data_IF_296018466425
#
_entry.id   IF_296018466425
#
_cell.length_a   1.000
_cell.length_b   1.000
_cell.length_c   1.000
_cell.angle_alpha   90.00
_cell.angle_beta   90.00
_cell.angle_gamma   90.00
#
_symmetry.space_group_name_H-M   'P 1'
#
loop_
_entity.id
_entity.type
_entity.pdbx_description
1 polymer ?
#
# COMPACT_ATOMS: atom_id res chain seq x y z
N UNK A 1 -5.90 49.99 -20.25
CA UNK A 1 -5.21 48.59 -20.70
C UNK A 1 -4.23 47.94 -19.89
N UNK A 2 -5.06 47.27 -19.23
CA UNK A 2 -3.98 46.44 -18.60
C UNK A 2 -4.22 45.88 -17.48
N UNK A 3 -5.16 44.86 -17.37
CA UNK A 3 -5.79 43.55 -16.17
C UNK A 3 -5.90 42.56 -16.29
N UNK A 4 -4.87 41.67 -17.70
CA UNK A 4 -4.97 40.20 -18.44
C UNK A 4 -4.26 39.71 -17.88
N UNK A 5 -3.27 39.83 -17.54
CA UNK A 5 -2.02 39.08 -16.74
C UNK A 5 -1.40 39.26 -15.38
N UNK A 6 -2.11 39.73 -14.13
CA UNK A 6 -2.42 39.15 -13.11
C UNK A 6 -3.31 37.66 -12.52
N UNK A 7 -4.26 37.63 -13.84
CA UNK A 7 -5.03 36.88 -13.34
C UNK A 7 -4.51 35.20 -13.40
N UNK A 8 -3.74 35.46 -14.43
CA UNK A 8 -2.70 34.02 -14.76
C UNK A 8 -2.47 33.83 -13.77
N UNK A 9 -0.88 34.15 -13.27
CA UNK A 9 -0.33 34.24 -12.19
C UNK A 9 -0.92 33.74 -11.11
N UNK A 10 -2.03 34.06 -10.56
CA UNK A 10 -3.45 33.62 -9.55
C UNK A 10 -3.31 32.17 -9.52
N UNK A 11 -3.83 31.46 -11.31
CA UNK A 11 -4.03 29.95 -11.21
C UNK A 11 -2.96 29.31 -11.13
N UNK A 12 -1.67 30.17 -12.23
CA UNK A 12 -0.33 28.74 -12.16
C UNK A 12 0.02 28.53 -10.71
N UNK A 13 0.37 29.55 -9.72
CA UNK A 13 0.38 29.18 -8.16
C UNK A 13 -0.40 28.69 -7.48
N UNK A 14 -1.96 28.76 -7.50
CA UNK A 14 -3.11 27.58 -6.98
C UNK A 14 -3.03 26.02 -7.34
N UNK A 15 -2.37 25.96 -8.93
CA UNK A 15 -2.36 24.60 -9.52
C UNK A 15 -1.13 24.13 -8.74
N UNK A 16 0.17 24.47 -8.75
CA UNK A 16 1.58 24.64 -8.17
C UNK A 16 1.20 23.94 -6.35
N UNK A 17 0.45 24.55 -6.29
CA UNK A 17 0.16 24.53 -4.44
C UNK A 17 -0.50 22.99 -4.56
N UNK A 18 -2.07 23.12 -5.18
CA UNK A 18 -2.72 21.37 -5.36
C UNK A 18 -2.07 20.22 -5.85
N UNK A 19 -0.92 20.97 -6.17
CA UNK A 19 0.25 19.62 -6.68
C UNK A 19 1.11 19.29 -5.50
N UNK A 20 1.67 19.77 -4.52
CA UNK A 20 2.05 19.47 -3.48
C UNK A 20 1.35 19.00 -2.38
N UNK A 21 0.09 19.58 -2.15
CA UNK A 21 -1.28 18.60 -1.59
C UNK A 21 -1.53 17.79 -2.10
N UNK A 22 -1.37 17.50 -3.58
CA UNK A 22 -1.88 15.80 -4.00
C UNK A 22 -0.25 15.05 -3.56
N UNK A 23 0.37 15.32 -3.66
CA UNK A 23 2.13 15.11 -3.38
C UNK A 23 2.08 14.37 -1.67
N UNK A 24 1.15 15.61 -0.66
CA UNK A 24 1.55 15.46 0.94
C UNK A 24 0.87 13.86 0.84
N UNK A 25 -0.65 14.12 0.35
CA UNK A 25 -1.59 13.06 0.23
C UNK A 25 -1.01 11.32 -0.10
N UNK A 26 0.04 11.72 -1.16
CA UNK A 26 0.33 10.37 -1.48
C UNK A 26 1.04 9.28 -0.72
N UNK A 27 1.70 9.89 0.14
CA UNK A 27 2.98 9.32 1.55
C UNK A 27 1.30 9.08 2.54
N UNK A 28 0.61 9.32 2.85
CA UNK A 28 -0.52 8.96 3.71
C UNK A 28 -1.37 7.56 3.02
N UNK A 29 -1.30 7.46 1.35
CA UNK A 29 -1.90 6.28 1.07
C UNK A 29 -1.37 5.64 0.85
N UNK A 30 -0.29 5.07 1.23
CA UNK A 30 0.53 3.76 1.72
C UNK A 30 -0.27 3.00 3.13
N UNK A 31 -0.83 2.33 2.31
CA UNK A 31 -1.37 0.69 3.22
C UNK A 31 -0.26 0.35 3.79
N UNK A 32 0.77 0.63 4.49
CA UNK A 32 1.98 -0.45 5.38
C UNK A 32 1.57 -0.93 6.52
N UNK A 33 1.45 -2.79 6.36
CA UNK A 33 1.16 -3.38 7.40
C UNK A 33 2.74 -3.71 8.48
N UNK A 34 2.75 -3.88 9.48
CA UNK A 34 4.02 -4.54 10.31
C UNK A 34 3.79 -5.70 11.29
N UNK A 35 4.13 -6.70 11.07
CA UNK A 35 4.12 -8.08 11.76
C UNK A 35 5.52 -7.95 12.47
N UNK A 36 5.60 -8.42 13.63
CA UNK A 36 6.79 -9.22 14.32
C UNK A 36 6.76 -10.43 14.71
N UNK A 37 7.07 -11.00 14.69
CA UNK A 37 7.53 -12.75 15.06
C UNK A 37 8.78 -13.13 15.85
N UNK A 38 8.88 -14.09 16.23
CA UNK A 38 10.36 -14.49 16.41
C UNK A 38 10.97 -15.31 15.62
N UNK A 39 12.30 -14.99 15.66
CA UNK A 39 13.32 -15.82 14.10
C UNK A 39 13.08 -17.53 14.67
N UNK A 40 12.96 -17.94 15.74
CA UNK A 40 12.83 -19.60 15.98
C UNK A 40 11.82 -19.92 15.50
N UNK A 41 10.81 -19.66 14.78
CA UNK A 41 9.45 -19.86 14.04
C UNK A 41 9.61 -20.67 13.55
N UNK A 42 8.61 -21.96 13.61
CA UNK A 42 8.39 -23.35 12.91
C UNK A 42 7.46 -22.84 11.50
N UNK A 43 8.47 -23.49 10.09
CA UNK A 43 7.73 -23.33 8.77
C UNK A 43 5.92 -23.48 9.47
N UNK A 44 5.29 -22.77 8.79
CA UNK A 44 3.42 -23.29 8.66
C UNK A 44 3.21 -22.82 9.71
N UNK A 45 3.59 -21.99 10.44
CA UNK A 45 3.07 -20.91 11.64
C UNK A 45 2.36 -19.82 10.86
N UNK A 46 0.90 -19.45 11.74
CA UNK A 46 0.43 -18.46 11.16
C UNK A 46 1.28 -16.78 12.00
N UNK A 47 1.26 -15.77 11.24
CA UNK A 47 1.76 -14.97 11.73
C UNK A 47 0.49 -13.91 11.41
N UNK A 48 -0.10 -13.60 11.04
CA UNK A 48 -1.47 -12.85 11.04
C UNK A 48 -2.14 -12.83 9.51
N UNK A 49 -3.54 -12.52 9.62
CA UNK A 49 -4.26 -12.33 8.66
C UNK A 49 -4.39 -10.93 7.96
N UNK A 50 -3.57 -10.84 6.62
CA UNK A 50 -3.32 -9.63 5.51
C UNK A 50 -4.62 -9.03 5.31
N UNK A 51 -5.48 -10.53 4.31
CA UNK A 51 -7.01 -10.12 4.01
C UNK A 51 -7.93 -8.96 5.14
N UNK A 52 -7.97 -9.49 6.44
CA UNK A 52 -8.51 -8.54 7.16
C UNK A 52 -7.57 -7.30 7.63
N UNK A 53 -6.84 -7.21 7.54
CA UNK A 53 -5.76 -6.02 8.24
C UNK A 53 -5.78 -5.58 6.96
N UNK A 54 -5.77 -5.48 5.21
CA UNK A 54 -6.31 -4.79 4.41
C UNK A 54 -7.73 -4.43 4.58
N UNK A 55 -8.58 -5.15 4.80
CA UNK A 55 -10.42 -4.59 5.09
C UNK A 55 -10.30 -5.50 3.61
N UNK A 56 -9.96 -6.43 3.20
CA UNK A 56 -9.89 -7.14 1.79
C UNK A 56 -11.00 -8.31 2.24
N UNK A 57 -11.50 -8.80 1.43
CA UNK A 57 -12.28 -10.19 1.49
C UNK A 57 -11.02 -11.18 0.66
N UNK A 58 -11.64 -12.69 1.35
CA UNK A 58 -10.58 -13.94 0.76
C UNK A 58 -10.82 -14.10 -0.91
N UNK A 59 -11.81 -13.94 -1.10
CA UNK A 59 -12.15 -13.87 -2.68
C UNK A 59 -12.16 -12.31 -3.48
N UNK A 60 -11.48 -11.28 -2.79
CA UNK A 60 -10.53 -10.64 -3.34
C UNK A 60 -9.44 -10.45 -3.62
N UNK A 61 -8.68 -11.74 -2.74
CA UNK A 61 -7.31 -12.20 -2.63
C UNK A 61 -7.02 -12.92 -3.87
N UNK A 62 -7.86 -14.16 -3.99
CA UNK A 62 -8.18 -14.67 -5.30
C UNK A 62 -7.94 -14.14 -6.57
N UNK A 63 -9.64 -13.11 -6.90
CA UNK A 63 -9.82 -12.22 -7.92
C UNK A 63 -8.33 -11.32 -8.41
N UNK A 64 -7.33 -11.02 -7.72
CA UNK A 64 -6.21 -9.78 -8.04
C UNK A 64 -5.62 -11.19 -7.80
N UNK A 65 -5.61 -12.08 -8.20
CA UNK A 65 -3.70 -12.78 -7.92
C UNK A 65 -3.13 -12.36 -6.51
N UNK A 66 -3.35 -11.79 -5.87
CA UNK A 66 -2.58 -11.37 -4.11
C UNK A 66 -1.18 -12.60 -4.04
N UNK A 67 -0.06 -11.67 -3.95
CA UNK A 67 1.06 -13.01 -4.34
C UNK A 67 2.37 -11.55 -3.28
N UNK A 68 3.08 -12.24 -2.31
CA UNK A 68 4.31 -11.83 -1.80
C UNK A 68 4.76 -11.27 -3.15
N UNK A 69 5.33 -10.34 -3.18
CA UNK A 69 7.12 -10.18 -4.11
C UNK A 69 7.93 -9.85 -2.97
N UNK A 70 9.38 -10.87 -2.71
CA UNK A 70 10.04 -11.03 -1.71
C UNK A 70 11.54 -9.93 -3.11
N UNK A 71 12.29 -9.50 -2.32
CA UNK A 71 13.30 -8.82 -3.30
C UNK A 71 14.66 -10.03 -3.43
N UNK A 72 14.06 -11.38 -2.31
CA UNK A 72 15.71 -11.96 -2.41
C UNK A 72 15.02 -13.42 -2.95
N UNK A 73 15.94 -14.28 -3.44
CA UNK A 73 15.92 -15.75 -3.98
C UNK A 73 15.32 -16.45 -3.33
N UNK A 74 14.06 -16.32 -2.79
CA UNK A 74 13.24 -17.11 -2.04
C UNK A 74 12.53 -16.89 -1.31
N UNK A 75 11.17 -17.26 -1.60
CA UNK A 75 9.80 -16.72 -0.34
C UNK A 75 9.92 -17.47 0.74
N UNK A 76 10.24 -16.55 1.88
CA UNK A 76 10.76 -16.97 3.20
C UNK A 76 9.05 -17.02 4.28
N UNK A 77 8.31 -16.06 3.18
CA UNK A 77 6.89 -15.84 3.41
C UNK A 77 5.85 -16.42 2.85
N UNK A 78 4.59 -16.97 2.84
CA UNK A 78 3.74 -17.25 1.97
C UNK A 78 2.11 -16.69 2.46
N UNK A 79 1.82 -16.45 1.40
CA UNK A 79 0.05 -16.06 2.23
C UNK A 79 -1.01 -16.87 1.21
N UNK A 80 -1.39 -17.29 2.18
CA UNK A 80 -2.49 -18.25 1.71
C UNK A 80 -3.84 -17.87 1.17
N UNK A 81 -3.80 -18.08 -0.51
CA UNK A 81 -5.31 -16.85 -1.13
C UNK A 81 -6.38 -17.44 -0.50
N UNK A 82 -6.60 -18.71 0.07
CA UNK A 82 -8.15 -19.01 0.66
C UNK A 82 -8.31 -18.84 1.86
N UNK A 83 -7.61 -18.41 2.98
CA UNK A 83 -7.58 -17.88 4.04
C UNK A 83 -7.35 -16.37 4.40
N UNK A 84 -6.12 -15.78 3.57
CA UNK A 84 -5.09 -14.84 3.93
C UNK A 84 -4.48 -14.81 4.80
N UNK A 85 -3.93 -15.40 5.64
CA UNK A 85 -3.03 -15.85 6.39
C UNK A 85 -2.09 -16.39 5.96
N UNK A 86 -1.03 -15.26 6.46
CA UNK A 86 0.49 -15.18 6.49
C UNK A 86 1.24 -15.91 7.04
N UNK A 87 2.04 -16.96 6.66
CA UNK A 87 2.71 -17.96 7.02
C UNK A 87 4.52 -17.63 6.80
N UNK A 88 4.96 -18.07 7.77
CA UNK A 88 6.30 -18.41 7.47
C UNK A 88 6.69 -19.38 6.76
#
# INVERSE_FOLDING_TARGET
MGDKRQSSKMTDRSRILLFFLLLCYSELILAQIKYSTPEEVKVGAAIGNVAKDLGLDVSSLISRRFRIVSGADGALFEVNPNNGVLYV
#
